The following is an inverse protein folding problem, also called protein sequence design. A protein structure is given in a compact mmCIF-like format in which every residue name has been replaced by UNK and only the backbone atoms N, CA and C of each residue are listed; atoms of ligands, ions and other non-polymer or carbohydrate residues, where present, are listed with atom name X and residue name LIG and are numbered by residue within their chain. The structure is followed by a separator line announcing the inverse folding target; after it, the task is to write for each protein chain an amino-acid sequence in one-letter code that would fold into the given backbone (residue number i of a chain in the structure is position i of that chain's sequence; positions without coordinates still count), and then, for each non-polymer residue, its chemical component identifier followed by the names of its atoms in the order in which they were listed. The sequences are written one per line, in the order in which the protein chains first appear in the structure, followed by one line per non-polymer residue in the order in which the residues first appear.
data_IF_365739352717
#
_entry.id   IF_365739352717
#
_cell.length_a   1.000
_cell.length_b   1.000
_cell.length_c   1.000
_cell.angle_alpha   90.00
_cell.angle_beta   90.00
_cell.angle_gamma   90.00
#
_symmetry.space_group_name_H-M   'P 1'
#
loop_
_entity.id
_entity.type
_entity.pdbx_description
1 polymer ?
#
# COMPACT_ATOMS: atom_id res chain seq x y z
N UNK A 1 -29.31 31.62 1.37
CA UNK A 1 -28.15 31.40 1.14
C UNK A 1 -26.75 31.63 2.58
N UNK A 2 -26.89 33.09 2.83
CA UNK A 2 -26.05 33.51 3.49
C UNK A 2 -25.88 33.08 4.79
N UNK A 3 -26.36 31.87 5.33
CA UNK A 3 -26.19 31.23 6.63
C UNK A 3 -25.00 29.77 6.70
N UNK A 4 -25.34 29.14 4.72
CA UNK A 4 -24.48 28.13 4.57
C UNK A 4 -22.96 28.86 4.00
N UNK A 5 -22.71 30.26 3.47
CA UNK A 5 -21.82 30.44 3.53
C UNK A 5 -21.18 31.09 4.50
N UNK A 6 -21.72 31.86 5.27
CA UNK A 6 -21.07 31.46 6.81
C UNK A 6 -20.39 30.53 7.60
N UNK A 7 -21.35 29.57 7.52
CA UNK A 7 -20.69 28.36 7.74
C UNK A 7 -19.36 27.91 7.42
N UNK A 8 -19.31 28.26 5.62
CA UNK A 8 -18.32 27.42 5.39
C UNK A 8 -17.21 28.32 5.44
N UNK A 9 -17.09 29.87 5.58
CA UNK A 9 -16.24 30.61 5.89
C UNK A 9 -15.71 29.84 7.24
N UNK A 10 -16.43 29.58 8.23
CA UNK A 10 -15.77 28.90 9.51
C UNK A 10 -14.98 27.62 9.49
N UNK A 11 -15.34 26.77 8.82
CA UNK A 11 -14.83 25.54 8.54
C UNK A 11 -13.11 25.77 8.00
N UNK A 12 -13.94 26.58 6.81
CA UNK A 12 -12.24 27.16 6.33
C UNK A 12 -10.90 27.61 7.09
N UNK A 13 -12.24 28.51 7.96
CA UNK A 13 -10.76 29.34 9.02
C UNK A 13 -10.35 28.09 10.43
N UNK A 14 -11.25 27.07 10.82
CA UNK A 14 -10.84 26.18 11.36
C UNK A 14 -10.09 25.48 10.82
N UNK A 15 -10.02 24.67 9.89
CA UNK A 15 -8.85 23.77 9.10
C UNK A 15 -7.58 24.46 8.58
N UNK A 16 -7.56 26.19 8.80
CA UNK A 16 -6.19 26.95 7.94
C UNK A 16 -5.53 26.89 9.77
N UNK A 17 -6.51 26.99 11.26
CA UNK A 17 -5.65 27.27 12.25
C UNK A 17 -5.43 26.33 13.04
N UNK A 18 -6.00 25.01 12.41
CA UNK A 18 -5.62 23.18 12.49
C UNK A 18 -4.08 23.02 11.66
N UNK A 19 -3.97 23.36 10.57
CA UNK A 19 -2.72 23.90 9.81
C UNK A 19 -1.73 23.76 10.17
N UNK A 20 -1.64 25.66 10.77
CA UNK A 20 -0.66 26.23 11.15
C UNK A 20 -0.49 25.73 12.87
N UNK A 21 -1.52 24.70 13.50
CA UNK A 21 -1.25 24.56 14.73
C UNK A 21 -0.56 23.17 14.10
N UNK A 22 -0.45 22.37 13.65
CA UNK A 22 0.57 21.01 13.26
C UNK A 22 1.60 21.38 12.49
N UNK A 23 1.86 22.48 11.70
CA UNK A 23 3.17 23.04 11.17
C UNK A 23 4.21 23.36 12.29
N UNK A 24 3.39 24.15 13.69
CA UNK A 24 4.49 24.63 14.74
C UNK A 24 4.46 23.52 15.54
N UNK A 25 3.60 22.77 15.86
CA UNK A 25 4.36 21.31 16.74
C UNK A 25 5.19 20.45 16.03
N UNK A 26 5.14 20.13 14.42
CA UNK A 26 6.46 19.16 13.83
C UNK A 26 7.39 20.01 13.93
N UNK A 27 7.83 21.65 13.59
CA UNK A 27 8.77 22.06 14.02
C UNK A 27 9.38 22.55 15.47
N UNK A 28 8.84 22.50 16.96
CA UNK A 28 8.84 22.49 17.78
C UNK A 28 9.49 21.00 18.33
N UNK A 29 8.96 20.21 17.70
CA UNK A 29 9.24 18.65 17.98
C UNK A 29 11.26 18.50 17.22
N UNK A 30 11.11 18.71 16.46
CA UNK A 30 12.53 18.99 15.88
C UNK A 30 13.74 19.11 16.11
N UNK A 31 12.88 20.79 16.52
CA UNK A 31 14.12 21.73 17.70
C UNK A 31 14.37 21.14 19.15
N UNK A 32 13.41 20.15 19.53
CA UNK A 32 13.49 19.63 20.84
C UNK A 32 14.50 18.21 20.76
N UNK A 33 14.49 17.96 19.41
CA UNK A 33 15.25 16.77 19.13
C UNK A 33 16.55 17.02 19.21
N UNK A 34 16.89 18.33 18.25
CA UNK A 34 18.05 18.65 18.52
C UNK A 34 19.00 19.71 19.59
N UNK A 35 17.92 19.86 20.45
CA UNK A 35 18.10 20.36 21.84
C UNK A 35 18.93 19.63 22.78
N UNK A 36 17.65 17.73 22.54
CA UNK A 36 18.67 17.00 23.43
C UNK A 36 19.72 16.24 22.78
N UNK A 37 20.01 16.82 21.36
CA UNK A 37 21.42 16.06 21.11
C UNK A 37 22.35 16.90 21.52
N UNK A 38 22.21 18.02 21.51
CA UNK A 38 23.17 19.00 21.94
C UNK A 38 23.40 19.36 23.57
N UNK A 39 22.54 18.89 24.68
CA UNK A 39 22.51 18.32 25.60
C UNK A 39 23.69 17.54 26.25
N UNK A 40 23.41 16.33 25.19
CA UNK A 40 24.44 15.33 25.23
C UNK A 40 26.27 15.51 25.13
N UNK A 41 26.37 16.95 24.57
CA UNK A 41 27.82 17.43 24.15
C UNK A 41 28.30 18.56 24.62
N UNK A 42 27.26 18.83 25.68
CA UNK A 42 28.07 20.32 26.50
C UNK A 42 27.92 20.41 27.67
N UNK A 43 28.79 21.04 28.49
CA UNK A 43 29.65 21.21 29.75
C UNK A 43 28.15 22.00 30.50
N UNK A 44 27.33 23.06 30.33
CA UNK A 44 26.72 24.21 30.84
C UNK A 44 24.97 23.44 31.01
N UNK A 45 24.60 22.10 31.69
CA UNK A 45 23.07 21.38 31.64
C UNK A 45 22.07 22.47 31.87
N UNK A 46 22.63 23.65 32.75
CA UNK A 46 20.79 23.73 33.75
C UNK A 46 20.52 24.62 32.89
N UNK A 47 20.90 25.85 32.15
CA UNK A 47 20.17 26.57 31.08
C UNK A 47 19.36 26.21 29.87
N UNK A 48 19.97 24.67 29.00
CA UNK A 48 19.68 24.22 28.05
C UNK A 48 18.16 23.27 28.78
N UNK A 49 18.22 22.99 29.91
CA UNK A 49 17.09 22.04 31.44
C UNK A 49 16.01 23.25 30.78
N UNK A 50 15.78 24.37 31.30
CA UNK A 50 15.02 25.37 31.52
C UNK A 50 14.25 25.57 30.13
N UNK A 51 15.21 25.58 28.64
CA UNK A 51 14.48 25.53 27.46
C UNK A 51 13.57 24.21 27.37
N UNK A 52 14.30 22.98 27.31
CA UNK A 52 13.54 21.99 27.31
C UNK A 52 12.56 22.04 27.90
N UNK A 53 12.17 22.26 29.38
CA UNK A 53 11.13 22.27 29.96
C UNK A 53 9.84 23.29 29.70
N UNK A 54 10.54 24.42 29.02
CA UNK A 54 9.65 25.79 28.45
C UNK A 54 9.29 24.94 26.95
N UNK A 55 9.99 24.27 26.28
CA UNK A 55 9.33 23.59 24.98
C UNK A 55 8.31 22.72 25.17
N UNK A 56 8.61 21.42 26.35
CA UNK A 56 7.47 20.36 26.56
C UNK A 56 6.36 21.30 26.58
N UNK A 57 6.33 22.41 27.58
CA UNK A 57 4.96 23.07 28.07
C UNK A 57 3.64 23.37 26.80
N UNK A 58 5.11 24.12 25.80
CA UNK A 58 4.68 24.56 24.98
C UNK A 58 3.93 23.61 23.62
N UNK A 59 4.42 22.11 23.75
CA UNK A 59 3.83 20.88 22.92
C UNK A 59 3.02 20.56 23.30
N UNK A 60 2.88 20.85 25.11
CA UNK A 60 1.32 20.41 25.45
C UNK A 60 0.11 20.77 25.32
N UNK A 61 0.18 22.11 25.63
CA UNK A 61 -0.39 23.74 25.44
C UNK A 61 -1.26 23.64 23.50
N UNK A 62 -0.52 23.00 22.80
CA UNK A 62 -0.74 23.24 21.32
C UNK A 62 -1.63 21.50 21.34
N UNK A 63 -0.89 20.73 21.77
CA UNK A 63 -1.78 18.89 21.33
C UNK A 63 -2.99 19.26 22.03
N UNK A 64 -3.46 20.31 23.45
CA UNK A 64 -4.64 19.83 23.57
C UNK A 64 -5.63 21.15 22.63
N UNK A 65 -4.99 22.36 22.36
CA UNK A 65 -5.31 23.01 21.25
C UNK A 65 -5.76 22.20 20.42
N UNK A 66 -5.19 21.59 19.86
CA UNK A 66 -5.74 20.71 18.87
C UNK A 66 -6.54 19.71 19.23
N UNK A 67 -6.68 18.84 20.37
CA UNK A 67 -7.60 18.31 20.58
C UNK A 67 -9.41 19.24 20.74
N UNK A 68 -9.15 20.84 21.26
CA UNK A 68 -10.35 21.34 21.73
C UNK A 68 -11.07 21.82 20.04
N UNK A 69 -10.24 21.60 19.04
CA UNK A 69 -10.39 22.09 17.73
C UNK A 69 -11.18 20.88 17.28
N UNK A 70 -11.46 19.79 17.65
CA UNK A 70 -11.34 18.32 17.05
C UNK A 70 -13.10 18.16 17.63
N UNK A 71 -14.18 18.64 18.03
CA UNK A 71 -15.17 18.15 18.57
C UNK A 71 -16.45 18.27 17.45
N UNK A 72 -16.27 16.94 17.27
CA UNK A 72 -16.97 16.37 16.39
C UNK A 72 -16.39 14.89 15.61
N UNK A 73 -16.70 13.31 16.29
CA UNK A 73 -15.53 12.53 15.84
C UNK A 73 -16.14 11.92 14.68
N UNK A 74 -15.83 12.95 13.25
CA UNK A 74 -16.19 11.78 12.27
C UNK A 74 -14.74 12.01 11.04
N UNK A 75 -14.21 12.48 11.06
CA UNK A 75 -12.98 12.79 10.33
C UNK A 75 -11.49 12.01 10.09
N UNK A 76 -11.40 11.03 11.75
CA UNK A 76 -10.36 10.58 11.63
C UNK A 76 -10.11 8.80 11.58
N UNK A 77 -11.68 8.48 11.14
CA UNK A 77 -11.55 6.92 11.39
C UNK A 77 -11.23 6.52 9.93
N UNK A 78 -11.60 7.57 9.06
CA UNK A 78 -11.48 7.29 7.25
C UNK A 78 -10.20 7.40 6.63
N UNK A 79 -8.97 7.94 7.65
CA UNK A 79 -7.67 8.14 7.42
C UNK A 79 -6.59 7.10 8.11
N UNK A 80 -7.34 5.73 9.12
CA UNK A 80 -6.65 5.16 9.29
C UNK A 80 -7.20 3.41 8.52
N UNK A 81 -8.30 3.44 8.25
CA UNK A 81 -9.10 2.25 7.58
C UNK A 81 -8.69 2.04 6.75
N UNK A 82 -7.86 2.85 5.65
CA UNK A 82 -8.14 2.99 3.99
C UNK A 82 -6.64 3.16 3.65
N UNK A 83 -5.53 3.84 4.36
CA UNK A 83 -4.49 4.17 3.80
C UNK A 83 -3.10 3.64 4.07
N UNK A 84 -2.38 2.36 3.83
CA UNK A 84 -0.97 2.37 3.86
C UNK A 84 -0.67 3.22 2.75
N UNK A 85 -0.63 4.26 3.11
CA UNK A 85 0.14 4.98 1.70
C UNK A 85 2.12 4.87 2.27
N UNK A 86 2.91 3.95 1.91
CA UNK A 86 4.12 3.33 1.55
C UNK A 86 3.98 2.26 0.61
N UNK A 87 4.02 2.77 -0.84
CA UNK A 87 4.30 3.73 -1.58
C UNK A 87 5.08 3.51 -3.07
N UNK A 88 4.57 3.48 -4.14
CA UNK A 88 4.33 3.75 -5.61
C UNK A 88 2.87 3.50 -6.44
N UNK A 89 2.96 4.17 -7.33
CA UNK A 89 2.23 4.29 -8.40
C UNK A 89 2.04 3.47 -9.16
N UNK A 90 1.10 2.47 -8.89
CA UNK A 90 0.68 1.53 -9.81
C UNK A 90 0.12 1.87 -11.36
N UNK A 91 1.59 1.73 -12.10
CA UNK A 91 0.94 1.64 -12.92
C UNK A 91 0.29 0.67 -14.35
N UNK A 92 -1.36 1.03 -14.01
CA UNK A 92 -2.20 0.40 -14.56
C UNK A 92 -1.50 -0.49 -16.47
N UNK A 93 -1.12 0.48 -16.90
CA UNK A 93 -0.37 0.62 -18.32
C UNK A 93 0.56 -0.66 -18.78
N UNK A 94 1.48 -1.12 -17.67
CA UNK A 94 2.27 -1.98 -17.60
C UNK A 94 1.28 -3.32 -17.17
N UNK A 95 0.34 -3.19 -16.56
CA UNK A 95 -0.11 -4.51 -16.03
C UNK A 95 -1.30 -4.84 -16.70
N UNK A 96 -2.23 -3.70 -17.96
CA UNK A 96 -2.85 -4.18 -18.92
C UNK A 96 -2.27 -4.93 -20.36
N UNK A 97 -0.93 -4.33 -20.87
CA UNK A 97 -0.57 -4.93 -21.80
C UNK A 97 0.35 -6.32 -21.45
N UNK A 98 0.69 -6.92 -19.66
CA UNK A 98 1.05 -7.76 -19.78
C UNK A 98 -0.02 -8.96 -18.78
N UNK A 99 -1.30 -8.29 -18.96
CA UNK A 99 -2.44 -9.87 -18.26
C UNK A 99 -2.27 -10.63 -19.73
N UNK A 100 -2.27 -11.74 -19.29
CA UNK A 100 -2.97 -12.67 -20.43
C UNK A 100 -4.11 -13.15 -20.60
N UNK A 101 -4.63 -13.78 -21.80
CA UNK A 101 -6.15 -13.84 -21.87
C UNK A 101 -6.62 -15.52 -20.75
N UNK A 102 -5.73 -15.67 -19.62
CA UNK A 102 -5.62 -16.40 -18.69
C UNK A 102 -6.79 -16.20 -17.90
N UNK A 103 -7.65 -15.75 -18.20
CA UNK A 103 -8.86 -15.55 -16.94
C UNK A 103 -10.49 -15.48 -17.66
N UNK A 104 -10.84 -16.93 -17.28
CA UNK A 104 -12.25 -17.32 -18.20
C UNK A 104 -13.55 -16.07 -18.20
N UNK A 105 -13.17 -15.42 -16.25
CA UNK A 105 -14.34 -14.55 -16.35
C UNK A 105 -14.41 -13.43 -17.41
N UNK A 106 -15.25 -14.14 -18.64
CA UNK A 106 -15.57 -12.98 -19.83
C UNK A 106 -16.34 -12.28 -19.34
N UNK A 107 -15.75 -10.68 -18.86
CA UNK A 107 -16.61 -9.34 -18.93
C UNK A 107 -18.29 -9.43 -18.54
N UNK A 108 -17.79 -10.03 -17.02
CA UNK A 108 -19.54 -9.89 -17.13
C UNK A 108 -19.20 -8.04 -15.82
N UNK A 109 -20.19 -7.62 -16.87
CA UNK A 109 -21.13 -6.69 -16.62
C UNK A 109 -21.85 -6.76 -15.25
N UNK A 110 -22.10 -5.76 -14.18
CA UNK A 110 -23.17 -5.32 -13.37
C UNK A 110 -24.01 -4.09 -13.60
N UNK A 111 -25.37 -3.40 -13.80
CA UNK A 111 -25.16 -2.60 -13.37
C UNK A 111 -26.29 -2.46 -12.38
N UNK A 112 -25.98 -1.45 -11.39
CA UNK A 112 -27.13 -1.40 -10.33
C UNK A 112 -28.47 0.21 -10.98
N UNK A 113 -29.10 0.25 -9.91
CA UNK A 113 -30.21 1.11 -10.13
C UNK A 113 -29.88 2.89 -10.46
N UNK A 114 -28.75 2.89 -9.93
CA UNK A 114 -27.74 4.26 -10.02
C UNK A 114 -27.62 4.44 -12.07
N UNK A 115 -27.44 3.64 -12.64
CA UNK A 115 -26.88 3.40 -13.56
C UNK A 115 -25.58 3.26 -13.77
N UNK A 116 -25.11 3.15 -12.57
CA UNK A 116 -23.22 2.95 -13.20
C UNK A 116 -22.66 1.26 -12.98
N UNK A 117 -22.27 0.81 -14.21
CA UNK A 117 -22.07 -0.29 -14.82
C UNK A 117 -20.19 -0.76 -14.35
N UNK A 118 -20.16 -1.35 -13.52
CA UNK A 118 -18.83 -2.15 -13.03
C UNK A 118 -18.86 -3.31 -14.21
N UNK A 119 -17.72 -3.86 -14.72
CA UNK A 119 -17.34 -4.90 -15.52
C UNK A 119 -16.20 -5.46 -14.67
N UNK A 120 -16.24 -6.78 -14.38
CA UNK A 120 -15.40 -7.79 -13.88
C UNK A 120 -14.68 -8.40 -15.06
N UNK A 121 -13.47 -7.60 -15.12
CA UNK A 121 -12.51 -7.75 -16.86
C UNK A 121 -11.05 -8.59 -16.74
N UNK A 122 -11.17 -8.95 -15.36
CA UNK A 122 -9.95 -10.12 -15.10
C UNK A 122 -9.73 -10.43 -13.99
N UNK A 123 -9.68 -11.92 -13.07
CA UNK A 123 -9.30 -12.14 -12.15
C UNK A 123 -8.00 -13.24 -12.06
N UNK A 124 -6.60 -12.87 -11.32
CA UNK A 124 -6.18 -13.68 -11.28
C UNK A 124 -5.15 -14.05 -10.09
N UNK A 125 -5.20 -15.25 -9.67
CA UNK A 125 -4.77 -15.80 -8.70
C UNK A 125 -3.09 -16.14 -8.78
N UNK A 126 -2.36 -15.60 -8.10
CA UNK A 126 -0.90 -16.05 -7.96
C UNK A 126 -1.00 -17.07 -6.11
N UNK A 127 0.43 -17.01 -5.77
CA UNK A 127 0.39 -17.83 -5.09
C UNK A 127 0.19 -17.06 -4.04
N UNK A 128 0.67 -16.17 -3.10
CA UNK A 128 0.46 -15.06 -2.38
C UNK A 128 -1.28 -14.01 -2.19
N UNK A 129 -1.36 -13.97 -3.60
CA UNK A 129 -2.79 -12.85 -3.81
C UNK A 129 -3.39 -13.33 -4.75
N UNK A 130 -4.68 -12.72 -4.91
CA UNK A 130 -5.42 -12.50 -6.17
C UNK A 130 -5.78 -11.27 -6.29
N UNK A 131 -5.51 -10.59 -8.18
CA UNK A 131 -5.66 -9.35 -8.17
C UNK A 131 -6.97 -9.45 -8.98
N UNK A 132 -8.06 -8.24 -8.84
CA UNK A 132 -8.99 -8.49 -9.96
C UNK A 132 -8.80 -7.07 -10.52
N UNK A 133 -9.26 -7.11 -11.78
CA UNK A 133 -9.65 -6.07 -12.81
C UNK A 133 -10.78 -5.79 -12.93
N UNK A 134 -11.25 -4.60 -12.86
CA UNK A 134 -12.29 -3.65 -13.39
C UNK A 134 -12.38 -2.76 -14.19
N UNK A 135 -13.40 -2.71 -15.05
CA UNK A 135 -13.47 -1.03 -15.77
C UNK A 135 -15.39 -0.66 -15.02
N UNK A 136 -15.12 0.42 -14.75
CA UNK A 136 -16.11 1.06 -14.12
C UNK A 136 -16.33 2.13 -15.68
N UNK A 137 -17.77 2.15 -16.05
CA UNK A 137 -18.58 2.91 -16.72
C UNK A 137 -19.38 4.12 -15.90
N UNK A 138 -18.73 5.01 -15.62
CA UNK A 138 -19.52 6.26 -15.03
C UNK A 138 -20.06 7.38 -15.56
N UNK A 139 -21.44 7.91 -14.71
CA UNK A 139 -22.51 8.58 -15.54
C UNK A 139 -21.85 10.27 -14.97
N UNK A 140 -20.94 10.29 -14.25
CA UNK A 140 -20.44 11.74 -14.04
C UNK A 140 -18.48 11.70 -14.64
N UNK A 141 -17.98 13.15 -14.58
CA UNK A 141 -17.01 13.03 -14.75
C UNK A 141 -15.88 12.93 -13.65
N UNK A 142 -16.70 13.01 -12.40
CA UNK A 142 -15.91 13.16 -10.88
C UNK A 142 -15.04 12.07 -10.77
N UNK A 143 -14.16 12.00 -10.09
CA UNK A 143 -13.41 10.35 -9.50
C UNK A 143 -13.71 9.72 -8.77
N UNK A 144 -14.15 8.51 -8.99
CA UNK A 144 -14.83 7.77 -8.11
C UNK A 144 -13.82 6.92 -7.45
N UNK A 145 -13.59 7.02 -5.97
CA UNK A 145 -13.13 6.05 -5.27
C UNK A 145 -13.61 4.74 -4.92
N UNK A 146 -13.47 3.73 -4.93
CA UNK A 146 -14.13 2.51 -4.70
C UNK A 146 -13.95 2.52 -3.00
N UNK A 147 -15.30 1.98 -2.36
CA UNK A 147 -15.19 2.31 -0.75
C UNK A 147 -15.04 1.24 0.25
N UNK A 148 -15.65 -0.02 -0.78
CA UNK A 148 -15.55 -1.32 -0.18
C UNK A 148 -15.68 -2.39 -0.64
N UNK A 149 -14.63 -3.18 -0.58
CA UNK A 149 -14.84 -4.47 -1.31
C UNK A 149 -14.64 -5.65 -0.37
N UNK A 150 -15.42 -6.39 -0.54
CA UNK A 150 -15.08 -7.77 -0.18
C UNK A 150 -14.99 -8.73 -1.34
N UNK A 151 -14.59 -9.67 -0.76
CA UNK A 151 -13.79 -11.09 -1.36
C UNK A 151 -14.17 -11.92 -0.73
N UNK A 152 -14.69 -13.18 -0.90
CA UNK A 152 -14.87 -14.75 -0.82
C UNK A 152 -14.48 -15.63 -1.77
N UNK A 153 -13.70 -16.67 -0.70
CA UNK A 153 -13.18 -17.74 -1.77
C UNK A 153 -14.11 -18.84 -0.57
N UNK A 154 -14.82 -19.94 -1.34
CA UNK A 154 -15.67 -21.01 -0.95
C UNK A 154 -15.93 -20.64 0.51
N UNK A 155 -16.77 -19.73 0.29
CA UNK A 155 -17.66 -19.27 1.52
C UNK A 155 -16.90 -18.39 2.29
N UNK A 156 -15.52 -18.45 2.83
CA UNK A 156 -14.57 -17.60 3.72
C UNK A 156 -14.17 -16.33 3.07
N UNK A 157 -14.87 -15.19 3.66
CA UNK A 157 -14.01 -13.77 3.49
C UNK A 157 -12.97 -13.79 3.58
N UNK A 158 -11.86 -13.25 2.49
CA UNK A 158 -10.58 -12.58 3.01
C UNK A 158 -10.20 -11.46 3.45
N UNK A 159 -9.87 -11.86 4.80
CA UNK A 159 -9.66 -10.85 6.02
C UNK A 159 -8.43 -10.11 5.18
N UNK A 160 -7.10 -10.11 4.62
CA UNK A 160 -6.33 -9.68 4.09
C UNK A 160 -6.66 -8.26 3.72
N UNK A 161 -5.53 -7.01 3.40
CA UNK A 161 -5.16 -5.53 3.34
C UNK A 161 -5.67 -5.48 1.46
N UNK A 162 -6.62 -4.46 1.69
CA UNK A 162 -7.33 -4.11 0.29
C UNK A 162 -6.21 -3.26 -0.33
N UNK A 163 -5.61 -3.45 -1.54
CA UNK A 163 -4.44 -2.10 -2.21
C UNK A 163 -4.94 -2.21 -3.17
N UNK A 164 -5.35 -0.85 -3.64
CA UNK A 164 -5.16 -0.73 -5.49
C UNK A 164 -5.08 0.49 -5.67
N UNK A 165 -4.92 0.49 -7.33
CA UNK A 165 -5.15 1.95 -8.17
C UNK A 165 -6.06 1.75 -8.75
N UNK A 166 -6.55 3.30 -9.56
CA UNK A 166 -7.40 3.24 -10.76
C UNK A 166 -6.66 4.20 -11.56
N UNK A 167 -7.26 4.32 -12.64
CA UNK A 167 -6.62 5.12 -13.58
C UNK A 167 -7.80 5.65 -14.29
N UNK A 168 -7.70 7.22 -14.98
CA UNK A 168 -9.03 7.78 -15.41
C UNK A 168 -8.32 7.90 -16.89
N UNK A 169 -8.76 6.44 -17.49
CA UNK A 169 -8.62 5.87 -19.27
C UNK A 169 -9.62 7.19 -20.22
N UNK A 170 -10.91 7.67 -19.37
CA UNK A 170 -11.52 8.24 -20.51
C UNK A 170 -12.63 9.21 -19.21
N UNK A 171 -13.02 10.42 -19.62
CA UNK A 171 -13.79 11.21 -18.49
C UNK A 171 -14.67 10.45 -17.91
N UNK A 172 -15.75 9.24 -18.62
CA UNK A 172 -16.39 8.48 -18.57
C UNK A 172 -16.13 7.07 -17.79
N UNK A 173 -15.08 6.83 -18.06
CA UNK A 173 -14.00 5.24 -17.91
C UNK A 173 -12.97 5.44 -17.05
N UNK A 174 -13.30 4.34 -15.70
CA UNK A 174 -12.44 4.36 -14.82
C UNK A 174 -12.01 3.02 -14.77
N UNK A 175 -10.82 2.15 -14.94
CA UNK A 175 -10.23 1.17 -15.09
C UNK A 175 -9.45 1.44 -13.63
N UNK A 176 -9.89 -0.16 -12.83
CA UNK A 176 -9.03 -0.54 -11.68
C UNK A 176 -8.27 -1.49 -11.00
N UNK A 177 -7.27 -2.31 -10.75
CA UNK A 177 -6.58 -3.25 -10.00
C UNK A 177 -6.97 -2.88 -8.48
N UNK A 178 -7.32 -4.53 -7.84
CA UNK A 178 -7.20 -4.59 -6.92
C UNK A 178 -6.46 -5.95 -6.32
N UNK A 179 -5.93 -5.86 -5.02
CA UNK A 179 -5.22 -6.65 -4.59
C UNK A 179 -5.85 -7.46 -3.45
N UNK A 180 -6.13 -8.78 -3.15
CA UNK A 180 -6.26 -9.36 -2.01
C UNK A 180 -5.42 -10.59 -1.59
N UNK A 181 -4.85 -10.43 -0.23
CA UNK A 181 -3.84 -11.40 0.26
C UNK A 181 -4.46 -12.42 0.27
N UNK A 182 -3.74 -13.68 -0.03
CA UNK A 182 -4.56 -14.98 0.29
C UNK A 182 -4.14 -15.07 2.11
N UNK A 183 -4.88 -15.86 2.38
CA UNK A 183 -4.83 -16.48 3.59
C UNK A 183 -3.53 -17.89 3.36
N UNK A 184 -2.98 -18.38 4.50
CA UNK A 184 -2.16 -19.54 4.08
C UNK A 184 -2.88 -20.41 4.24
N UNK A 185 -4.33 -20.45 4.22
CA UNK A 185 -5.15 -22.05 4.63
C UNK A 185 -5.72 -22.04 3.60
N UNK A 186 -5.64 -21.22 2.67
CA UNK A 186 -6.45 -21.26 1.17
C UNK A 186 -5.10 -21.78 0.20
N UNK A 187 -5.21 -22.92 0.10
CA UNK A 187 -4.51 -23.84 -1.14
C UNK A 187 -5.17 -23.92 -2.16
N UNK A 188 -4.89 -23.58 -3.45
CA UNK A 188 -5.69 -23.29 -4.19
C UNK A 188 -5.28 -24.47 -5.23
N UNK A 189 -6.27 -25.62 -4.91
CA UNK A 189 -5.89 -27.13 -5.59
C UNK A 189 -6.65 -27.68 -6.16
N UNK A 190 -8.12 -27.20 -6.01
CA UNK A 190 -9.34 -27.54 -6.81
C UNK A 190 -10.05 -26.38 -6.99
N UNK A 191 -11.41 -26.32 -7.76
CA UNK A 191 -12.60 -25.67 -8.18
C UNK A 191 -12.61 -24.26 -6.89
N UNK A 192 -12.13 -23.74 -7.44
CA UNK A 192 -12.00 -22.42 -6.40
C UNK A 192 -13.95 -21.54 -6.81
N UNK A 193 -14.76 -21.63 -5.63
CA UNK A 193 -15.81 -21.01 -5.73
C UNK A 193 -15.25 -18.82 -5.34
N UNK A 194 -15.70 -18.05 -5.96
CA UNK A 194 -15.42 -16.62 -5.59
C UNK A 194 -16.89 -15.40 -5.81
N UNK A 195 -16.47 -15.12 -4.80
CA UNK A 195 -17.55 -14.26 -4.58
C UNK A 195 -17.10 -13.27 -4.15
N UNK A 196 -17.28 -12.07 -5.29
CA UNK A 196 -16.59 -10.80 -5.08
C UNK A 196 -17.94 -9.47 -5.40
N UNK A 197 -17.54 -8.84 -4.01
CA UNK A 197 -18.81 -7.76 -3.82
C UNK A 197 -18.07 -6.41 -3.77
N UNK A 198 -18.21 -5.51 -4.34
CA UNK A 198 -18.15 -3.65 -4.34
C UNK A 198 -19.51 -3.26 -3.80
N UNK A 199 -19.25 -2.90 -2.52
CA UNK A 199 -20.01 -2.33 -1.94
C UNK A 199 -20.23 -0.56 -1.60
N UNK A 200 -21.01 -0.29 -1.99
CA UNK A 200 -21.31 1.35 -2.40
C UNK A 200 -19.89 2.10 -2.43
N UNK A 201 -20.03 3.03 -3.41
CA UNK A 201 -19.10 4.41 -3.84
C UNK A 201 -18.45 5.74 -3.60
N UNK A 202 -17.67 5.72 -3.07
CA UNK A 202 -17.42 7.20 -2.67
C UNK A 202 -17.01 8.10 -3.83
N UNK A 203 -17.34 9.25 -3.97
CA UNK A 203 -16.48 10.03 -4.84
C UNK A 203 -15.71 11.10 -4.02
N UNK A 204 -14.76 11.81 -4.68
CA UNK A 204 -14.01 13.30 -4.34
C UNK A 204 -14.41 14.02 -5.76
N UNK A 205 -15.32 14.98 -5.31
CA UNK A 205 -15.21 16.22 -6.28
C UNK A 205 -13.78 17.46 -5.99
N UNK A 206 -13.42 17.87 -6.85
CA UNK A 206 -12.88 19.33 -6.87
C UNK A 206 -12.84 19.80 -6.11
N UNK A 207 -14.03 19.77 -4.76
CA UNK A 207 -14.19 20.59 -3.86
C UNK A 207 -13.88 19.86 -2.66
N UNK A 208 -13.49 18.74 -3.08
CA UNK A 208 -13.12 17.86 -1.76
C UNK A 208 -14.33 17.26 -0.81
N UNK A 209 -15.76 17.43 -1.33
CA UNK A 209 -16.68 17.03 -0.91
C UNK A 209 -17.05 15.67 -1.19
N UNK A 210 -17.08 14.35 -0.49
CA UNK A 210 -17.10 12.82 -0.48
C UNK A 210 -18.39 12.58 -0.51
N UNK A 211 -19.11 12.31 -1.51
CA UNK A 211 -20.25 11.79 -1.80
C UNK A 211 -20.63 10.39 -1.74
N UNK A 212 -21.50 9.15 -1.28
CA UNK A 212 -21.65 8.11 -1.32
C UNK A 212 -22.57 7.81 -2.35
N UNK A 213 -22.28 6.90 -3.12
CA UNK A 213 -23.40 6.60 -4.17
C UNK A 213 -24.01 4.89 -3.44
N UNK A 214 -24.80 4.77 -2.75
CA UNK A 214 -25.40 3.19 -2.27
C UNK A 214 -25.39 2.79 -3.38
N UNK A 215 -25.10 1.36 -3.56
CA UNK A 215 -24.95 0.56 -4.71
C UNK A 215 -24.36 -0.93 -4.23
N UNK A 216 -24.54 -2.00 -4.97
CA UNK A 216 -23.58 -3.32 -4.88
C UNK A 216 -23.96 -3.48 -6.13
N UNK A 217 -22.13 -4.11 -6.59
CA UNK A 217 -22.03 -4.89 -7.93
C UNK A 217 -21.49 -6.27 -7.21
N UNK A 218 -21.73 -7.06 -7.40
CA UNK A 218 -21.23 -8.23 -6.97
C UNK A 218 -21.33 -9.71 -8.34
N UNK A 219 -20.31 -10.48 -8.21
CA UNK A 219 -19.67 -11.54 -9.00
C UNK A 219 -20.13 -12.74 -8.45
N UNK A 220 -20.32 -13.81 -9.16
CA UNK A 220 -19.64 -15.41 -7.94
C UNK A 220 -19.37 -16.20 -9.56
N UNK A 221 -18.92 -16.77 -9.51
CA UNK A 221 -18.12 -17.33 -10.59
C UNK A 221 -17.67 -18.60 -9.62
N UNK A 222 -17.26 -19.61 -10.83
CA UNK A 222 -16.39 -21.24 -10.08
C UNK A 222 -15.46 -21.11 -11.13
N UNK A 223 -14.29 -21.65 -10.69
CA UNK A 223 -12.92 -21.79 -11.96
C UNK A 223 -11.83 -22.44 -11.07
N UNK A 224 -11.25 -23.10 -12.22
CA UNK A 224 -10.51 -24.10 -11.25
C UNK A 224 -8.98 -22.96 -10.95
N UNK A 225 -8.40 -23.33 -9.87
CA UNK A 225 -7.22 -22.64 -9.65
C UNK A 225 -6.27 -22.46 -11.22
N UNK A 226 -6.05 -23.73 -11.63
CA UNK A 226 -5.24 -23.78 -13.10
C UNK A 226 -5.47 -22.81 -13.82
N UNK A 227 -7.24 -21.98 -13.74
CA UNK A 227 -7.24 -21.00 -14.89
C UNK A 227 -7.34 -20.01 -14.58
N UNK A 228 -7.17 -19.60 -13.17
CA UNK A 228 -6.60 -18.36 -13.11
C UNK A 228 -5.12 -18.34 -12.63
N UNK A 229 -5.08 -19.28 -12.35
CA UNK A 229 -3.34 -18.85 -12.22
C UNK A 229 -2.31 -18.73 -13.25
N UNK A 230 -1.23 -17.33 -12.97
CA UNK A 230 -0.13 -17.78 -13.63
C UNK A 230 1.06 -18.64 -13.42
N UNK A 231 1.79 -18.73 -14.22
CA UNK A 231 2.98 -19.90 -14.37
C UNK A 231 3.93 -18.72 -13.48
N UNK A 232 4.61 -19.49 -12.40
CA UNK A 232 5.14 -18.60 -11.70
C UNK A 232 6.86 -19.28 -11.47
N UNK A 233 7.89 -18.83 -12.13
CA UNK A 233 9.16 -19.45 -11.38
C UNK A 233 9.21 -19.17 -10.21
N UNK A 234 9.91 -20.34 -9.41
CA UNK A 234 10.77 -20.08 -8.35
C UNK A 234 12.05 -20.49 -7.99
N UNK A 235 12.43 -19.53 -7.48
CA UNK A 235 14.23 -19.52 -7.51
C UNK A 235 14.40 -19.46 -6.00
N UNK A 236 14.95 -20.50 -5.88
CA UNK A 236 15.40 -20.60 -4.30
C UNK A 236 16.53 -19.83 -4.20
N UNK A 237 16.61 -19.53 -3.20
CA UNK A 237 18.07 -18.45 -2.66
C UNK A 237 18.61 -18.74 -1.36
N UNK A 238 18.11 -18.98 -0.27
CA UNK A 238 18.25 -19.21 0.75
C UNK A 238 19.94 -18.73 1.64
N UNK A 239 19.81 -16.89 0.93
CA UNK A 239 21.08 -16.52 2.01
C UNK A 239 20.82 -15.49 3.18
N UNK A 240 21.58 -15.75 3.64
CA UNK A 240 21.17 -15.42 5.17
C UNK A 240 22.55 -13.91 5.46
N UNK A 241 21.55 -12.75 6.25
CA UNK A 241 22.83 -11.56 6.52
C UNK A 241 21.89 -11.34 8.36
N UNK A 242 23.49 -10.59 8.74
CA UNK A 242 23.19 -10.41 9.68
C UNK A 242 23.40 -8.73 10.22
N UNK A 243 22.28 -7.96 10.43
CA UNK A 243 21.72 -6.44 10.60
C UNK A 243 23.15 -6.04 11.65
N UNK A 244 23.08 -4.88 12.05
CA UNK A 244 24.38 -4.35 13.00
C UNK A 244 23.43 -4.28 14.36
N UNK A 245 21.95 -4.21 14.24
CA UNK A 245 21.18 -4.93 15.56
C UNK A 245 21.03 -6.32 16.28
N UNK A 246 21.95 -7.48 15.71
CA UNK A 246 21.92 -8.52 15.47
C UNK A 246 20.82 -9.48 14.89
N UNK A 247 19.76 -8.31 14.30
CA UNK A 247 18.88 -9.24 13.62
C UNK A 247 19.04 -10.01 12.31
N UNK A 248 18.34 -11.37 12.27
CA UNK A 248 18.90 -12.28 11.07
C UNK A 248 18.05 -12.18 9.63
N UNK A 249 18.70 -11.70 8.72
CA UNK A 249 17.46 -11.45 7.29
C UNK A 249 17.89 -12.68 6.62
N UNK A 250 17.24 -13.41 6.09
CA UNK A 250 17.11 -14.71 5.42
C UNK A 250 16.27 -14.76 4.39
N UNK A 251 16.55 -14.48 2.93
CA UNK A 251 16.28 -14.02 1.42
C UNK A 251 15.84 -15.63 1.36
N UNK A 252 14.76 -16.16 1.02
CA UNK A 252 13.92 -17.38 1.03
C UNK A 252 14.24 -17.87 -0.42
N UNK A 253 13.15 -17.47 -1.33
CA UNK A 253 13.24 -17.38 -2.75
C UNK A 253 13.00 -16.10 -3.81
N UNK A 254 13.18 -16.02 -4.78
CA UNK A 254 12.23 -15.08 -5.58
C UNK A 254 11.38 -15.82 -6.54
N UNK A 255 10.12 -15.61 -6.39
CA UNK A 255 9.25 -15.98 -7.37
C UNK A 255 8.89 -15.04 -8.27
N UNK A 256 8.64 -15.05 -9.53
CA UNK A 256 8.91 -14.61 -10.72
C UNK A 256 8.27 -14.51 -11.65
N UNK A 257 6.86 -13.99 -12.59
CA UNK A 257 6.07 -14.43 -13.75
C UNK A 257 5.94 -13.14 -14.26
N UNK A 258 5.29 -13.35 -15.75
CA UNK A 258 5.00 -11.74 -16.79
C UNK A 258 4.85 -10.97 -16.05
N UNK A 259 4.17 -10.52 -14.50
CA UNK A 259 3.47 -9.30 -14.40
C UNK A 259 4.89 -8.65 -13.25
N UNK A 260 5.15 -9.56 -11.93
CA UNK A 260 6.37 -8.97 -11.16
C UNK A 260 7.20 -10.02 -10.82
N UNK A 261 7.56 -9.74 -10.04
CA UNK A 261 8.83 -10.38 -9.04
C UNK A 261 8.87 -10.15 -7.85
N UNK A 262 8.61 -11.24 -7.02
CA UNK A 262 8.51 -11.24 -5.63
C UNK A 262 9.93 -11.95 -4.99
N UNK A 263 10.43 -10.62 -3.86
CA UNK A 263 11.46 -11.56 -3.09
C UNK A 263 11.36 -11.83 -2.09
N UNK A 264 10.96 -13.04 -1.33
CA UNK A 264 10.40 -13.63 0.07
C UNK A 264 11.74 -13.39 0.51
N UNK A 265 11.50 -12.92 2.11
CA UNK A 265 12.48 -13.04 3.20
C UNK A 265 11.59 -13.42 4.33
N UNK A 266 12.34 -13.60 5.38
CA UNK A 266 12.51 -14.14 6.93
C UNK A 266 13.20 -13.42 7.52
N UNK A 267 12.90 -13.02 8.99
CA UNK A 267 13.22 -11.88 10.37
C UNK A 267 13.78 -12.71 11.31
N UNK A 268 14.76 -13.32 11.13
CA UNK A 268 14.91 -14.01 12.61
C UNK A 268 14.50 -12.90 14.24
N UNK A 269 13.90 -13.12 15.01
CA UNK A 269 14.33 -11.20 15.85
C UNK A 269 15.34 -12.02 17.25
N UNK A 270 15.96 -10.54 17.31
CA UNK A 270 16.75 -10.67 18.07
C UNK A 270 16.08 -9.19 19.27
N UNK A 271 16.72 -9.32 20.57
CA UNK A 271 16.11 -8.52 21.94
C UNK A 271 15.95 -7.21 21.26
N UNK A 272 16.24 -6.47 20.35
CA UNK A 272 16.62 -4.96 19.81
C UNK A 272 14.95 -4.35 18.95
N UNK A 273 14.93 -3.38 18.72
CA UNK A 273 14.24 -2.39 18.00
C UNK A 273 14.52 -3.59 16.51
N UNK A 274 13.64 -3.45 15.59
CA UNK A 274 13.33 -3.46 14.43
C UNK A 274 14.10 -2.90 13.21
N UNK A 275 15.21 -3.43 12.22
CA UNK A 275 15.56 -2.21 11.90
C UNK A 275 14.97 -2.41 10.35
N UNK A 276 14.34 -1.58 9.92
CA UNK A 276 13.97 -1.34 8.34
C UNK A 276 14.86 -2.10 7.66
N UNK A 277 14.89 -2.77 6.77
CA UNK A 277 15.70 -3.31 5.45
C UNK A 277 14.83 -2.86 4.30
N UNK A 278 15.49 -2.55 3.58
CA UNK A 278 14.93 -2.74 1.82
C UNK A 278 16.05 -3.00 0.69
N UNK A 279 15.55 -3.83 -0.42
CA UNK A 279 16.13 -4.43 -1.88
C UNK A 279 16.65 -3.53 -2.95
N UNK A 280 17.57 -3.68 -3.55
CA UNK A 280 17.52 -3.17 -4.72
C UNK A 280 17.99 -4.36 -5.58
N UNK A 281 17.67 -4.50 -7.31
CA UNK A 281 17.64 -5.53 -7.65
C UNK A 281 18.42 -5.19 -9.15
N UNK A 282 19.50 -5.90 -9.44
CA UNK A 282 20.35 -5.07 -10.53
C UNK A 282 20.32 -6.49 -11.26
N UNK A 283 19.66 -6.30 -13.14
CA UNK A 283 19.84 -7.49 -13.94
C UNK A 283 21.33 -7.46 -14.39
N UNK A 284 21.99 -8.77 -15.00
CA UNK A 284 22.86 -9.17 -15.66
C UNK A 284 23.46 -8.01 -16.37
N UNK A 285 22.39 -7.22 -16.85
CA UNK A 285 22.97 -6.02 -18.05
C UNK A 285 23.68 -4.92 -17.42
N UNK A 286 22.83 -4.47 -15.82
CA UNK A 286 23.63 -3.83 -15.08
C UNK A 286 22.18 -2.62 -14.48
N UNK A 287 21.20 -3.06 -15.43
CA UNK A 287 20.11 -2.31 -15.07
C UNK A 287 19.22 -2.87 -13.86
N UNK A 288 18.66 -1.54 -12.81
CA UNK A 288 18.05 -1.68 -11.98
C UNK A 288 16.88 -2.15 -11.96
N UNK A 289 16.15 -3.08 -11.37
CA UNK A 289 14.45 -3.20 -11.69
C UNK A 289 14.06 -2.04 -10.67
N UNK A 290 12.78 -1.88 -11.07
CA UNK A 290 12.05 -0.62 -10.42
C UNK A 290 11.18 -1.72 -9.65
N UNK A 291 10.52 -0.97 -8.18
CA UNK A 291 9.90 -1.39 -7.36
C UNK A 291 8.55 -1.52 -7.95
N UNK A 292 8.06 -2.82 -7.88
CA UNK A 292 6.87 -2.96 -8.26
C UNK A 292 5.39 -3.05 -6.90
N UNK A 293 4.62 -3.15 -7.20
CA UNK A 293 3.70 -2.76 -5.99
C UNK A 293 3.33 -4.25 -5.33
N UNK A 294 3.17 -3.53 -4.50
CA UNK A 294 2.36 -5.01 -2.73
C UNK A 294 3.60 -4.88 -2.27
N UNK A 295 4.76 -4.27 -1.11
CA UNK A 295 5.75 -4.80 -0.54
C UNK A 295 4.93 -5.29 1.20
N UNK A 296 4.91 -6.13 1.37
CA UNK A 296 4.08 -6.86 2.56
C UNK A 296 5.17 -6.95 3.62
N UNK A 297 5.50 -6.60 5.04
CA UNK A 297 6.46 -7.59 5.89
C UNK A 297 6.18 -6.77 6.81
N UNK A 298 6.35 -7.76 8.19
CA UNK A 298 5.80 -7.98 9.75
C UNK A 298 6.89 -8.22 10.69
N UNK A 299 7.06 -8.69 11.81
CA UNK A 299 7.90 -8.99 12.47
C UNK A 299 8.57 -10.07 12.15
N UNK A 300 7.94 -10.55 11.34
CA UNK A 300 8.52 -12.78 11.07
C UNK A 300 9.24 -12.64 9.54
N UNK A 301 9.16 -11.71 9.28
CA UNK A 301 9.53 -11.21 7.49
C UNK A 301 8.31 -10.74 6.74
N UNK A 302 8.36 -11.20 5.15
CA UNK A 302 7.57 -10.55 4.14
C UNK A 302 8.02 -10.84 2.90
N UNK A 303 8.02 -10.00 1.71
CA UNK A 303 8.23 -9.42 0.19
C UNK A 303 8.69 -8.62 0.27
N UNK A 304 9.34 -8.02 -1.20
CA UNK A 304 9.37 -6.86 -1.76
C UNK A 304 9.34 -7.18 -3.43
N UNK A 305 8.27 -6.59 -4.06
CA UNK A 305 8.07 -6.45 -5.24
C UNK A 305 8.92 -5.86 -6.53
N UNK A 306 8.76 -6.21 -7.58
CA UNK A 306 9.67 -5.75 -8.48
C UNK A 306 9.33 -5.68 -9.85
N UNK A 307 9.28 -5.15 -10.71
CA UNK A 307 9.13 -5.59 -12.37
C UNK A 307 9.70 -7.06 -12.78
N UNK A 308 8.30 -7.59 -13.54
CA UNK A 308 9.01 -8.89 -13.99
C UNK A 308 10.23 -8.73 -15.17
N UNK A 309 11.20 -10.14 -13.91
CA UNK A 309 12.29 -10.74 -14.95
C UNK A 309 12.40 -11.31 -16.21
N UNK A 310 12.16 -10.95 -17.35
CA UNK A 310 12.55 -11.97 -18.29
C UNK A 310 13.74 -13.00 -18.37
N UNK A 311 13.20 -13.92 -17.68
CA UNK A 311 14.89 -15.43 -17.33
C UNK A 311 14.96 -15.74 -18.26
N UNK A 312 14.34 -15.81 -19.25
CA UNK A 312 15.12 -16.11 -20.38
C UNK A 312 16.11 -15.49 -21.61
N UNK A 313 16.14 -14.08 -21.05
CA UNK A 313 17.43 -12.83 -21.27
C UNK A 313 18.42 -12.63 -19.85
N UNK A 314 18.12 -13.05 -18.88
CA UNK A 314 18.65 -12.51 -17.60
C UNK A 314 19.38 -13.69 -17.38
N UNK A 315 20.29 -14.20 -16.82
CA UNK A 315 21.72 -14.87 -16.47
C UNK A 315 21.63 -15.20 -15.30
N UNK A 316 21.32 -14.02 -14.44
CA UNK A 316 21.71 -13.50 -13.24
C UNK A 316 21.03 -12.18 -12.45
N UNK A 317 20.73 -12.16 -11.38
CA UNK A 317 20.82 -10.97 -10.85
C UNK A 317 21.53 -10.95 -9.81
N UNK A 318 21.63 -9.40 -9.27
CA UNK A 318 22.49 -9.05 -7.77
C UNK A 318 21.29 -8.42 -6.69
N UNK A 319 21.15 -9.31 -5.87
CA UNK A 319 20.10 -8.63 -4.93
C UNK A 319 20.73 -7.27 -3.62
N UNK A 320 20.98 -6.41 -3.48
CA UNK A 320 21.59 -5.38 -2.93
C UNK A 320 20.76 -4.84 -1.60
N UNK A 321 20.91 -5.31 -0.11
CA UNK A 321 20.27 -4.83 1.12
C UNK A 321 20.83 -3.83 1.35
N UNK A 322 19.73 -3.11 1.88
CA UNK A 322 19.97 -1.58 2.09
C UNK A 322 19.37 -1.17 3.50
N UNK A 323 19.86 -0.34 5.00
CA UNK A 323 19.17 0.17 5.70
C UNK A 323 18.57 1.18 5.47
N UNK A 324 16.94 0.99 5.58
CA UNK A 324 16.10 2.40 5.22
C UNK A 324 16.20 3.47 5.80
N UNK A 325 16.59 3.59 6.59
CA UNK A 325 16.80 4.66 7.97
C UNK A 325 17.92 5.58 7.51
N UNK A 326 19.25 5.42 6.84
CA UNK A 326 20.62 5.38 5.93
C UNK A 326 20.78 5.70 4.30
N UNK A 327 19.71 4.79 4.10
CA UNK A 327 19.72 4.52 2.49
C UNK A 327 21.26 4.31 2.33
N UNK A 328 21.89 3.84 3.00
CA UNK A 328 23.57 3.11 2.80
C UNK A 328 23.28 1.64 2.64
N UNK A 329 23.94 0.91 1.35
CA UNK A 329 24.37 -0.05 1.26
C UNK A 329 24.70 -1.18 2.70
N UNK A 330 24.31 -2.24 2.78
CA UNK A 330 24.34 -3.10 4.15
C UNK A 330 25.55 -3.23 3.86
N UNK A 331 25.88 -4.84 2.45
CA UNK A 331 26.81 -4.82 2.03
C UNK A 331 26.94 -4.84 0.69
N UNK A 332 27.63 -5.61 -0.07
CA UNK A 332 27.83 -5.39 -1.49
C UNK A 332 27.04 -6.39 -2.30
N UNK A 333 26.03 -6.68 -1.90
CA UNK A 333 24.75 -7.89 -2.53
C UNK A 333 25.06 -9.23 -2.73
N UNK A 334 24.70 -9.93 -2.94
CA UNK A 334 24.59 -11.16 -3.71
C UNK A 334 24.19 -11.60 -5.05
N UNK A 335 25.13 -12.67 -5.93
CA UNK A 335 24.26 -12.74 -7.16
C UNK A 335 23.85 -14.04 -6.76
N UNK A 336 22.54 -14.04 -7.70
CA UNK A 336 21.73 -15.12 -8.16
C UNK A 336 21.39 -15.73 -9.41
N UNK A 337 22.22 -17.11 -9.42
CA UNK A 337 21.97 -17.06 -10.98
C UNK A 337 20.81 -18.09 -11.36
N UNK A 338 20.23 -18.37 -12.49
CA UNK A 338 18.77 -18.34 -13.28
C UNK A 338 19.27 -19.77 -14.01
#
# INVERSE_FOLDING_TARGET
MKKKFKDFLNIIKVKLEQLEVKVKLKQLSVKLKQLKVKLKQLVNPEQIKDRLKQLKVKLKQLAVKLEQLNHEPIGIILLLIGFSFIGANINIHIWEKNFPAYSEVKWQTTTNETGISITLDKVILMEDEILVYTTMNKVTTDAVLYSWQNMYINGKKLQGGLSGTYDHTDKNRQKAIFRFVLDHEIKPNENIKIEYIIEDLKYGNSNYETKLISGEWSWEFIAKASELSIETDIVDINQSFILPNDQVVTIDYLANNYINSKLYFTISETENDMEFIKFEIIDDSGNKLTSAHGTYFNEEGGYYAFDSIDLNRTSYITIIPYLMKDNIPFNDGFTVEF
#
